data_IF_619185960405
#
_entry.id   IF_619185960405
#
_cell.length_a   1.000
_cell.length_b   1.000
_cell.length_c   1.000
_cell.angle_alpha   90.00
_cell.angle_beta   90.00
_cell.angle_gamma   90.00
#
_symmetry.space_group_name_H-M   'P 1'
#
loop_
_entity.id
_entity.type
_entity.pdbx_description
1 polymer ?
#
# COMPACT_ATOMS: atom_id res chain seq x y z
N UNK A 1 40.49 -54.84 69.73
CA UNK A 1 39.35 -53.33 69.29
C UNK A 1 38.98 -53.73 68.16
N UNK A 2 37.51 -54.11 67.99
CA UNK A 2 36.99 -54.08 66.30
C UNK A 2 36.96 -53.22 65.61
N UNK A 3 38.12 -53.54 64.44
CA UNK A 3 37.27 -52.19 63.51
C UNK A 3 36.79 -53.04 62.54
N UNK A 4 35.25 -52.18 62.46
CA UNK A 4 34.27 -52.60 61.85
C UNK A 4 34.66 -52.06 60.50
N UNK A 5 34.96 -52.87 59.67
CA UNK A 5 34.97 -52.52 58.31
C UNK A 5 33.42 -52.12 57.57
N UNK A 6 33.48 -50.73 57.65
CA UNK A 6 32.66 -49.83 57.10
C UNK A 6 32.22 -50.17 55.45
N UNK A 7 31.62 -51.50 54.87
CA UNK A 7 31.76 -51.41 53.94
C UNK A 7 30.97 -49.89 52.71
N UNK A 8 32.42 -49.51 52.42
CA UNK A 8 31.67 -48.32 51.04
C UNK A 8 30.63 -48.73 50.51
N UNK A 9 29.09 -48.03 50.45
CA UNK A 9 28.61 -48.73 49.77
C UNK A 9 28.76 -48.04 48.75
N UNK A 10 28.74 -49.93 47.78
CA UNK A 10 29.13 -49.68 46.01
C UNK A 10 28.18 -49.05 45.49
N UNK A 11 26.83 -48.89 45.91
CA UNK A 11 25.65 -48.45 45.45
C UNK A 11 25.74 -46.95 44.97
N UNK A 12 26.28 -45.83 46.02
CA UNK A 12 26.65 -44.37 45.84
C UNK A 12 27.87 -43.99 45.30
N UNK A 13 28.72 -44.34 44.50
CA UNK A 13 29.32 -44.50 43.47
C UNK A 13 28.60 -44.13 41.96
N UNK A 14 27.68 -45.50 42.20
CA UNK A 14 26.73 -45.80 40.61
C UNK A 14 25.84 -44.68 40.94
N UNK A 15 25.39 -44.61 41.82
CA UNK A 15 24.26 -43.32 41.52
C UNK A 15 24.62 -41.90 41.45
N UNK A 16 25.52 -41.63 41.82
CA UNK A 16 26.79 -39.82 41.25
C UNK A 16 26.75 -40.00 40.08
N UNK A 17 27.71 -41.23 39.42
CA UNK A 17 27.59 -41.01 37.97
C UNK A 17 26.73 -41.18 37.05
N UNK A 18 25.62 -41.68 37.43
CA UNK A 18 24.01 -41.93 36.35
C UNK A 18 23.74 -40.84 36.93
N UNK A 19 23.77 -39.76 38.13
CA UNK A 19 23.05 -38.52 38.19
C UNK A 19 23.59 -37.54 37.67
N UNK A 20 24.98 -37.90 37.55
CA UNK A 20 26.19 -36.98 36.42
C UNK A 20 25.65 -36.77 34.99
N UNK A 21 25.51 -38.44 34.52
CA UNK A 21 25.34 -38.78 33.03
C UNK A 21 23.85 -38.51 32.77
N UNK A 22 22.94 -38.44 33.99
CA UNK A 22 21.26 -37.40 33.72
C UNK A 22 21.90 -35.93 33.40
N UNK A 23 22.27 -35.14 34.71
CA UNK A 23 22.44 -34.03 34.63
C UNK A 23 23.38 -33.69 32.93
N UNK A 24 24.23 -34.35 32.43
CA UNK A 24 24.98 -33.65 31.32
C UNK A 24 23.80 -33.84 30.20
N UNK A 25 23.17 -35.30 30.29
CA UNK A 25 21.60 -35.09 29.13
C UNK A 25 21.03 -34.32 28.87
N UNK A 26 20.36 -34.32 30.22
CA UNK A 26 19.35 -32.49 30.31
C UNK A 26 20.02 -31.64 30.23
N UNK A 27 21.40 -31.05 30.40
CA UNK A 27 21.70 -29.89 29.94
C UNK A 27 22.00 -29.83 28.45
N UNK A 28 22.60 -31.02 27.83
CA UNK A 28 22.22 -31.07 26.53
C UNK A 28 21.33 -30.73 25.35
N UNK A 29 20.59 -31.35 26.25
CA UNK A 29 19.22 -31.39 26.26
C UNK A 29 18.22 -29.83 26.01
N UNK A 30 18.37 -29.85 26.96
CA UNK A 30 18.16 -28.03 27.10
C UNK A 30 18.74 -27.30 26.15
N UNK A 31 20.01 -27.05 26.01
CA UNK A 31 21.18 -26.22 24.95
C UNK A 31 19.88 -27.04 23.81
N UNK A 32 20.18 -27.95 23.30
CA UNK A 32 19.66 -27.80 22.23
C UNK A 32 17.94 -27.21 21.92
N UNK A 33 17.18 -27.58 22.79
CA UNK A 33 16.02 -27.00 22.66
C UNK A 33 15.62 -25.56 22.24
N UNK A 34 16.44 -25.13 23.43
CA UNK A 34 16.70 -23.42 23.70
C UNK A 34 17.21 -23.19 22.10
N UNK A 35 18.08 -23.46 21.53
CA UNK A 35 19.05 -23.01 20.41
C UNK A 35 17.79 -23.47 19.23
N UNK A 36 17.31 -24.23 19.34
CA UNK A 36 16.00 -24.17 18.16
C UNK A 36 14.48 -23.21 18.57
N UNK A 37 14.51 -23.09 19.97
CA UNK A 37 13.33 -22.31 19.81
C UNK A 37 13.97 -20.60 19.70
N UNK A 38 15.04 -20.51 19.40
CA UNK A 38 15.80 -18.91 19.44
C UNK A 38 16.23 -18.75 17.33
N UNK A 39 15.75 -19.69 16.93
CA UNK A 39 16.07 -19.91 15.75
C UNK A 39 14.68 -19.78 14.74
N UNK A 40 13.61 -20.51 15.57
CA UNK A 40 12.17 -20.29 15.05
C UNK A 40 11.64 -18.72 15.34
N UNK A 41 12.09 -18.58 16.49
CA UNK A 41 11.75 -16.99 17.27
C UNK A 41 12.59 -16.31 16.21
N UNK A 42 13.66 -16.36 15.66
CA UNK A 42 14.20 -15.47 14.71
C UNK A 42 13.89 -15.75 13.00
N UNK A 43 13.49 -16.70 12.96
CA UNK A 43 12.73 -16.79 11.45
C UNK A 43 11.44 -16.35 11.50
N UNK A 44 10.72 -16.52 13.06
CA UNK A 44 8.87 -15.79 12.58
C UNK A 44 9.19 -14.85 12.42
N UNK A 45 10.02 -13.81 12.94
CA UNK A 45 10.07 -12.31 13.06
C UNK A 45 10.45 -12.14 11.57
N UNK A 46 11.71 -12.04 10.97
CA UNK A 46 12.27 -12.09 9.47
C UNK A 46 11.22 -12.47 8.65
N UNK A 47 10.65 -13.68 9.14
CA UNK A 47 9.73 -14.02 8.22
C UNK A 47 7.94 -13.10 7.40
N UNK A 48 7.71 -12.52 9.18
CA UNK A 48 6.40 -11.82 9.47
C UNK A 48 7.03 -10.59 8.62
N UNK A 49 8.40 -9.99 8.86
CA UNK A 49 8.85 -8.75 8.56
C UNK A 49 8.75 -8.33 7.18
N UNK A 50 9.23 -9.79 6.02
CA UNK A 50 9.49 -9.88 5.30
C UNK A 50 7.87 -9.91 4.20
N UNK A 51 6.95 -10.60 4.53
CA UNK A 51 5.44 -10.77 4.86
C UNK A 51 4.96 -9.24 4.54
N UNK A 52 5.00 -8.45 5.73
CA UNK A 52 4.30 -7.19 5.41
C UNK A 52 5.19 -5.84 4.71
N UNK A 53 6.37 -6.31 4.63
CA UNK A 53 7.01 -5.63 3.37
C UNK A 53 6.74 -5.76 2.37
N UNK A 54 6.36 -7.60 2.04
CA UNK A 54 5.85 -7.75 0.77
C UNK A 54 4.16 -7.06 0.44
N UNK A 55 3.60 -6.86 1.24
CA UNK A 55 2.30 -6.29 1.23
C UNK A 55 2.07 -4.82 0.61
N UNK A 56 3.14 -4.09 1.46
CA UNK A 56 3.37 -2.58 1.37
C UNK A 56 3.99 -2.12 0.05
N UNK A 57 5.00 -3.25 -0.58
CA UNK A 57 5.59 -3.29 -1.71
C UNK A 57 4.36 -3.24 -2.83
N UNK A 58 3.43 -4.76 -2.84
CA UNK A 58 2.87 -4.66 -3.35
C UNK A 58 1.60 -3.58 -3.89
N UNK A 59 1.38 -2.84 -2.90
CA UNK A 59 0.54 -1.76 -2.93
C UNK A 59 0.91 -0.52 -3.68
N UNK A 60 2.62 -0.48 -3.74
CA UNK A 60 3.08 0.75 -4.47
C UNK A 60 3.34 0.02 -5.88
N UNK A 61 3.50 -1.61 -6.10
CA UNK A 61 4.18 -1.93 -7.37
C UNK A 61 2.54 -1.55 -8.06
N UNK A 62 1.76 -1.68 -7.33
CA UNK A 62 -0.22 -1.47 -8.19
C UNK A 62 -0.39 0.00 -8.47
N UNK A 63 0.36 0.59 -7.70
CA UNK A 63 0.35 2.20 -7.87
C UNK A 63 0.93 2.69 -9.45
N UNK A 64 2.06 1.99 -9.50
CA UNK A 64 2.96 2.25 -10.35
C UNK A 64 2.30 1.68 -11.69
N UNK A 65 1.82 0.26 -11.47
CA UNK A 65 0.98 -0.43 -12.87
C UNK A 65 -0.24 0.63 -12.96
N UNK A 66 -0.66 1.29 -12.32
CA UNK A 66 -1.14 2.10 -12.76
C UNK A 66 -1.24 3.44 -13.64
N UNK A 67 -0.13 3.98 -13.19
CA UNK A 67 0.64 4.93 -13.81
C UNK A 67 1.07 4.55 -15.38
N UNK A 68 1.77 2.92 -15.50
CA UNK A 68 2.61 2.76 -17.12
C UNK A 68 0.87 2.69 -17.66
N UNK A 69 -0.26 2.23 -17.19
CA UNK A 69 -1.40 2.20 -18.12
C UNK A 69 -2.27 3.44 -18.71
N UNK A 70 -1.94 4.46 -18.22
CA UNK A 70 -2.10 5.62 -18.55
C UNK A 70 -1.48 6.51 -19.72
N UNK A 71 -1.62 6.30 -21.12
CA UNK A 71 -1.08 6.52 -22.40
C UNK A 71 -1.05 8.11 -22.44
N UNK A 72 -1.72 8.49 -21.42
CA UNK A 72 -2.17 10.03 -21.46
C UNK A 72 -0.97 10.80 -20.24
N UNK A 73 -0.38 10.22 -19.81
CA UNK A 73 0.34 11.14 -18.24
C UNK A 73 1.96 10.48 -19.08
N UNK A 74 2.15 10.21 -20.38
CA UNK A 74 3.33 10.54 -21.12
C UNK A 74 4.25 11.87 -21.20
N UNK A 75 4.20 12.56 -19.87
CA UNK A 75 4.72 13.89 -19.49
C UNK A 75 6.26 13.40 -18.77
N UNK A 76 7.14 14.11 -19.62
CA UNK A 76 8.51 13.68 -18.96
C UNK A 76 9.06 14.41 -17.38
N UNK A 77 8.05 15.08 -16.91
CA UNK A 77 7.90 15.48 -15.66
C UNK A 77 6.84 15.13 -14.71
N UNK A 78 6.80 13.66 -14.02
CA UNK A 78 5.67 13.92 -13.07
C UNK A 78 5.88 15.07 -11.84
N UNK A 79 4.85 15.49 -11.73
CA UNK A 79 4.85 16.79 -10.29
C UNK A 79 4.73 16.02 -9.03
N UNK A 80 5.47 16.25 -8.27
CA UNK A 80 5.19 15.80 -6.56
C UNK A 80 3.96 16.09 -6.04
N UNK A 81 3.85 17.61 -6.11
CA UNK A 81 2.56 17.84 -5.36
C UNK A 81 1.14 17.18 -5.20
N UNK A 82 1.06 17.07 -6.87
CA UNK A 82 -0.12 16.06 -7.31
C UNK A 82 -0.44 14.77 -7.09
N UNK A 83 0.54 14.00 -6.00
CA UNK A 83 0.28 12.64 -5.52
C UNK A 83 0.54 12.88 -4.39
N UNK A 84 1.10 13.20 -3.44
CA UNK A 84 1.40 13.43 -1.92
C UNK A 84 0.08 13.02 -1.15
N UNK A 85 -1.19 13.39 -1.80
CA UNK A 85 -2.36 12.60 -0.19
C UNK A 85 -2.52 10.74 -0.27
N UNK A 86 -1.75 10.67 -1.70
CA UNK A 86 -2.00 9.10 -2.38
C UNK A 86 -1.25 8.29 -1.68
N UNK A 87 -0.07 8.48 -1.00
CA UNK A 87 1.11 8.24 -0.77
C UNK A 87 1.39 7.97 0.53
N UNK A 88 0.61 8.96 1.21
CA UNK A 88 0.60 9.56 2.53
C UNK A 88 -0.02 8.39 3.75
N UNK A 89 -1.02 8.06 3.33
CA UNK A 89 -2.03 6.91 4.41
C UNK A 89 -0.94 6.14 5.01
N UNK A 90 0.17 5.72 4.67
CA UNK A 90 0.85 4.42 5.84
C UNK A 90 2.56 5.16 5.46
N UNK A 91 2.54 6.26 4.73
CA UNK A 91 4.50 6.29 5.23
C UNK A 91 4.30 7.45 5.64
N UNK A 92 5.25 7.55 7.08
CA UNK A 92 5.53 8.38 7.73
C UNK A 92 6.61 9.41 6.61
N UNK A 93 5.66 10.34 6.05
CA UNK A 93 6.63 11.69 5.64
C UNK A 93 8.16 11.88 4.92
N UNK A 94 8.53 10.57 4.83
CA UNK A 94 9.92 10.52 3.96
C UNK A 94 9.76 11.15 2.65
N UNK A 95 10.08 11.68 2.32
CA UNK A 95 10.56 12.50 1.08
C UNK A 95 11.36 12.06 0.24
N UNK A 96 12.50 11.46 0.96
CA UNK A 96 13.15 10.10 0.12
C UNK A 96 12.43 8.80 -0.78
N UNK A 97 11.43 8.64 -0.05
CA UNK A 97 10.59 7.01 -0.27
C UNK A 97 9.50 7.51 -1.57
N UNK A 98 8.85 8.56 -1.05
CA UNK A 98 8.34 9.22 -2.79
C UNK A 98 9.50 9.49 -3.96
N UNK A 99 10.40 10.12 -3.47
CA UNK A 99 11.17 10.17 -4.73
C UNK A 99 11.69 8.89 -5.56
N UNK A 100 11.95 8.14 -4.84
CA UNK A 100 12.21 6.87 -4.87
C UNK A 100 10.69 5.68 -6.06
N UNK A 101 9.47 5.86 -5.24
CA UNK A 101 8.46 5.76 -5.97
C UNK A 101 7.97 6.59 -7.52
N UNK A 102 8.53 8.11 -7.50
CA UNK A 102 8.07 8.82 -8.84
C UNK A 102 9.34 8.42 -9.69
N UNK A 103 11.01 7.69 -9.52
CA UNK A 103 11.72 6.96 -10.27
C UNK A 103 10.96 5.97 -10.93
N UNK A 104 10.74 5.19 -10.14
CA UNK A 104 10.06 3.52 -10.76
C UNK A 104 9.17 3.99 -11.84
N UNK A 105 7.90 5.19 -11.55
CA UNK A 105 6.66 5.54 -12.65
C UNK A 105 7.51 6.30 -13.59
N UNK A 106 8.69 6.97 -13.94
CA UNK A 106 9.01 7.16 -15.08
C UNK A 106 9.22 5.72 -16.00
N UNK A 107 9.28 6.32 -17.66
CA UNK A 107 8.71 5.54 -18.39
C UNK A 107 10.15 4.98 -19.03
N UNK A 108 11.14 5.75 -18.68
CA UNK A 108 12.73 5.33 -19.56
C UNK A 108 13.59 4.89 -18.89
N UNK A 109 13.10 4.41 -17.27
CA UNK A 109 14.12 3.95 -16.47
C UNK A 109 14.41 2.91 -16.84
N UNK A 110 15.95 2.57 -16.51
CA UNK A 110 16.52 1.03 -16.83
C UNK A 110 15.67 0.01 -15.99
N UNK A 111 15.92 -1.69 -16.64
CA UNK A 111 15.44 -2.36 -15.63
C UNK A 111 16.65 -2.41 -14.15
N UNK A 112 17.85 -2.28 -14.40
CA UNK A 112 18.43 -2.00 -13.39
C UNK A 112 18.37 -0.99 -12.47
N UNK A 113 18.26 0.27 -12.68
CA UNK A 113 17.53 1.40 -11.74
C UNK A 113 16.33 0.81 -11.20
N UNK A 114 15.67 0.09 -11.97
CA UNK A 114 13.99 -0.30 -10.78
C UNK A 114 14.91 -1.29 -10.03
N UNK A 115 15.53 -2.11 -10.28
CA UNK A 115 16.11 -2.95 -9.31
C UNK A 115 16.48 -2.19 -8.01
N UNK A 116 17.87 -1.76 -8.15
CA UNK A 116 18.50 -0.55 -7.49
C UNK A 116 17.12 0.15 -6.55
N UNK A 117 16.31 0.68 -7.20
CA UNK A 117 15.34 1.65 -5.86
C UNK A 117 14.07 0.76 -5.52
N UNK A 118 13.93 -0.15 -6.37
CA UNK A 118 12.96 -1.47 -5.70
C UNK A 118 13.67 -2.22 -4.62
N UNK A 119 15.06 -2.02 -4.34
CA UNK A 119 16.15 -2.84 -3.24
C UNK A 119 16.03 -1.82 -1.99
N UNK A 120 16.29 -0.70 -2.53
CA UNK A 120 16.56 0.45 -1.46
C UNK A 120 15.05 0.66 -0.53
N UNK A 121 13.66 0.79 -1.37
CA UNK A 121 12.76 0.53 -0.56
C UNK A 121 12.11 -0.51 0.36
N UNK A 122 12.71 -1.31 -0.24
CA UNK A 122 12.27 -2.31 0.40
C UNK A 122 13.16 -2.66 1.56
N UNK A 123 14.68 -2.22 1.63
CA UNK A 123 15.21 -2.12 2.64
C UNK A 123 14.83 -1.47 3.82
N UNK A 124 14.21 -0.15 3.70
CA UNK A 124 13.51 0.38 4.40
C UNK A 124 12.47 0.22 5.31
N UNK A 125 11.32 -0.14 4.47
CA UNK A 125 9.93 -0.71 4.42
C UNK A 125 10.39 -2.13 5.61
N UNK A 126 11.87 -2.85 5.40
CA UNK A 126 11.74 -4.44 6.03
C UNK A 126 12.12 -3.28 7.51
N UNK A 127 13.51 -2.76 7.47
CA UNK A 127 14.73 -2.61 8.94
C UNK A 127 13.08 -1.82 9.66
N UNK A 128 12.01 -0.99 8.96
CA UNK A 128 10.52 -0.58 9.96
C UNK A 128 9.94 -1.64 10.24
N UNK A 129 9.44 -2.34 9.83
CA UNK A 129 8.49 -3.85 9.92
C UNK A 129 9.30 -4.36 11.01
N UNK A 130 10.77 -4.76 11.07
CA UNK A 130 11.36 -5.43 11.93
C UNK A 130 10.89 -4.62 13.38
N UNK A 131 11.77 -3.36 13.31
CA UNK A 131 11.02 -2.13 14.20
C UNK A 131 9.73 -2.37 15.29
N UNK A 132 8.93 -2.33 14.25
CA UNK A 132 7.49 -2.54 14.96
C UNK A 132 7.16 -4.10 15.21
N UNK A 133 7.56 -4.74 15.36
CA UNK A 133 6.98 -6.77 15.32
C UNK A 133 7.49 -6.83 16.61
N UNK A 134 8.88 -6.36 17.02
CA UNK A 134 9.22 -6.42 18.46
C UNK A 134 9.80 -5.13 18.67
N UNK A 135 9.98 -4.29 19.21
CA UNK A 135 10.79 -2.98 19.86
C UNK A 135 11.83 -3.36 21.01
N UNK A 136 13.54 -3.17 20.70
CA UNK A 136 14.67 -3.78 21.66
C UNK A 136 14.74 -5.09 20.80
N UNK A 137 14.46 -5.34 19.65
CA UNK A 137 15.07 -7.20 19.61
C UNK A 137 17.04 -6.26 19.23
N UNK A 138 17.67 -7.14 20.15
CA UNK A 138 18.80 -7.23 19.66
C UNK A 138 19.25 -8.32 19.07
N UNK A 139 19.09 -8.27 17.77
CA UNK A 139 19.43 -9.54 17.12
C UNK A 139 20.78 -9.99 16.57
N UNK A 140 21.65 -9.44 17.65
CA UNK A 140 22.70 -9.89 17.76
C UNK A 140 23.08 -11.15 18.84
N UNK A 141 22.04 -10.63 19.97
CA UNK A 141 21.97 -11.55 21.08
C UNK A 141 21.14 -12.65 20.51
N UNK A 142 20.44 -12.62 19.52
CA UNK A 142 19.17 -13.86 19.15
C UNK A 142 20.40 -14.83 18.05
N UNK A 143 21.63 -14.35 17.69
CA UNK A 143 22.25 -15.17 17.25
C UNK A 143 22.73 -14.55 15.30
N UNK A 144 21.86 -13.29 14.80
CA UNK A 144 22.44 -13.03 13.85
C UNK A 144 23.87 -12.35 14.13
N UNK A 145 24.80 -12.71 12.87
CA UNK A 145 25.77 -11.91 12.06
C UNK A 145 25.52 -10.81 12.10
N UNK A 146 26.24 -9.54 12.51
CA UNK A 146 26.59 -8.61 12.27
C UNK A 146 24.55 -8.07 12.75
N UNK A 147 24.26 -8.23 13.51
CA UNK A 147 22.55 -8.21 13.82
C UNK A 147 21.97 -7.84 12.52
N UNK A 148 20.84 -6.52 12.58
CA UNK A 148 20.08 -6.13 11.83
C UNK A 148 20.52 -6.32 10.50
N UNK A 149 21.74 -5.11 10.82
CA UNK A 149 22.87 -5.29 9.90
C UNK A 149 23.15 -6.36 8.58
N UNK A 150 23.17 -7.53 9.64
CA UNK A 150 23.51 -8.79 8.85
C UNK A 150 22.62 -9.16 7.98
N UNK A 151 21.24 -8.84 7.95
CA UNK A 151 19.71 -9.19 7.22
C UNK A 151 19.80 -8.28 5.64
N UNK A 152 20.42 -8.96 4.70
CA UNK A 152 20.47 -8.41 3.47
C UNK A 152 19.62 -8.76 2.60
N UNK A 153 18.42 -7.73 2.02
CA UNK A 153 17.93 -7.65 1.35
C UNK A 153 18.75 -8.35 -0.05
N UNK A 154 18.52 -9.05 -0.56
CA UNK A 154 20.18 -9.98 -1.77
C UNK A 154 19.42 -10.04 -3.25
N UNK A 155 17.77 -10.29 -3.62
CA UNK A 155 17.65 -10.31 -4.52
C UNK A 155 16.51 -10.00 -5.17
N UNK A 156 16.35 -8.77 -5.55
CA UNK A 156 14.66 -8.21 -6.10
C UNK A 156 14.87 -8.93 -7.57
N UNK A 157 14.22 -9.86 -7.90
CA UNK A 157 13.94 -10.30 -9.24
C UNK A 157 12.66 -9.45 -9.64
N UNK A 158 12.83 -8.28 -10.79
CA UNK A 158 11.94 -8.49 -11.65
C UNK A 158 11.36 -9.37 -12.54
N UNK A 159 10.18 -9.89 -12.26
CA UNK A 159 9.79 -11.10 -13.29
C UNK A 159 9.20 -10.12 -14.83
N UNK A 160 8.88 -11.14 -15.84
CA UNK A 160 8.76 -10.40 -16.90
C UNK A 160 7.53 -9.97 -16.89
N UNK A 161 6.75 -8.35 -17.52
CA UNK A 161 5.86 -7.44 -17.45
C UNK A 161 6.02 -6.43 -16.30
N UNK A 162 6.99 -6.45 -15.18
CA UNK A 162 7.11 -5.10 -14.20
C UNK A 162 6.44 -5.61 -13.07
N UNK A 163 5.52 -6.47 -13.15
CA UNK A 163 4.31 -6.12 -11.74
C UNK A 163 4.14 -7.34 -11.19
N UNK A 164 5.66 -7.95 -11.19
CA UNK A 164 6.10 -8.92 -9.85
C UNK A 164 7.09 -8.90 -9.24
N UNK A 165 7.48 -9.05 -8.16
CA UNK A 165 9.08 -8.70 -7.82
C UNK A 165 8.99 -10.13 -7.06
N UNK A 166 10.30 -10.92 -6.76
CA UNK A 166 10.79 -11.46 -5.85
C UNK A 166 11.88 -10.64 -4.93
N UNK A 167 11.15 -11.05 -3.75
CA UNK A 167 11.63 -10.05 -2.80
C UNK A 167 12.74 -11.61 -2.01
N UNK A 168 13.81 -11.16 -1.78
CA UNK A 168 14.71 -12.66 -1.27
C UNK A 168 15.53 -11.62 0.20
N UNK A 169 15.68 -12.40 1.45
CA UNK A 169 16.05 -11.99 2.26
C UNK A 169 17.41 -13.16 2.61
N UNK A 170 18.62 -12.85 3.30
CA UNK A 170 19.28 -13.28 2.85
C UNK A 170 20.45 -12.85 4.50
N UNK A 171 20.31 -14.06 5.62
CA UNK A 171 21.21 -13.44 6.95
C UNK A 171 21.92 -14.94 7.49
N UNK A 172 22.94 -14.88 8.05
CA UNK A 172 24.11 -15.75 8.74
C UNK A 172 23.45 -15.65 10.05
N UNK A 173 22.92 -16.91 10.45
CA UNK A 173 22.75 -17.23 11.80
C UNK A 173 23.71 -17.70 12.57
N UNK A 174 24.36 -17.64 13.89
CA UNK A 174 25.42 -18.21 14.20
C UNK A 174 25.27 -18.03 16.04
N UNK A 175 24.66 -19.21 16.18
CA UNK A 175 24.19 -19.29 17.95
C UNK A 175 26.15 -20.20 18.45
N UNK A 176 26.94 -19.88 18.90
CA UNK A 176 27.81 -20.16 19.70
C UNK A 176 27.57 -20.04 21.15
N UNK A 177 27.20 -21.32 22.12
CA UNK A 177 27.06 -21.41 23.16
C UNK A 177 27.64 -22.51 23.88
N UNK A 178 28.65 -21.62 24.86
CA UNK A 178 29.48 -22.64 25.82
C UNK A 178 30.54 -23.25 25.20
N UNK A 179 31.07 -22.93 24.18
CA UNK A 179 32.26 -23.87 23.07
C UNK A 179 31.89 -25.01 22.84
N UNK A 180 30.87 -25.85 23.55
CA UNK A 180 30.26 -27.37 22.96
C UNK A 180 29.73 -27.22 22.14
N UNK A 181 28.86 -26.32 21.34
CA UNK A 181 28.14 -26.46 19.91
C UNK A 181 28.13 -24.78 19.58
N UNK A 182 28.60 -24.98 18.23
CA UNK A 182 28.55 -23.98 17.62
C UNK A 182 27.19 -24.59 16.09
N UNK A 183 26.21 -23.50 16.03
CA UNK A 183 25.03 -23.69 15.04
C UNK A 183 25.37 -22.76 14.18
N UNK A 184 25.84 -22.44 12.98
CA UNK A 184 26.06 -21.18 11.90
C UNK A 184 25.43 -22.25 11.02
N UNK A 185 24.07 -21.29 10.27
CA UNK A 185 23.32 -21.47 9.02
C UNK A 185 23.24 -20.42 8.36
N UNK A 186 23.13 -20.24 6.91
CA UNK A 186 22.43 -19.63 6.18
C UNK A 186 21.19 -19.52 5.81
N UNK A 187 20.32 -18.73 6.04
CA UNK A 187 18.93 -18.73 6.04
C UNK A 187 18.73 -17.74 4.56
N UNK A 188 17.93 -18.28 4.00
CA UNK A 188 17.39 -17.18 2.92
C UNK A 188 15.82 -17.58 2.44
N UNK A 189 15.07 -16.51 2.73
CA UNK A 189 13.64 -16.48 2.62
C UNK A 189 13.47 -15.45 1.76
N UNK A 190 12.51 -16.12 1.27
CA UNK A 190 11.96 -15.15 0.23
C UNK A 190 10.28 -14.90 -0.37
N UNK A 191 9.52 -13.92 -0.91
CA UNK A 191 8.26 -14.01 -1.04
C UNK A 191 8.00 -13.20 -2.48
N UNK A 192 7.15 -13.87 -3.43
CA UNK A 192 6.98 -13.32 -4.28
C UNK A 192 5.57 -12.66 -4.32
N UNK A 193 5.83 -11.41 -4.53
CA UNK A 193 4.37 -10.42 -5.11
C UNK A 193 4.33 -9.97 -6.00
N UNK A 194 2.86 -9.88 -6.32
CA UNK A 194 2.65 -9.65 -7.44
C UNK A 194 1.43 -8.73 -7.60
N UNK A 195 1.46 -8.10 -8.36
CA UNK A 195 -0.19 -7.29 -8.57
C UNK A 195 -1.47 -7.65 -8.70
N UNK A 196 -2.12 -7.16 -8.07
CA UNK A 196 -3.77 -7.64 -9.07
C UNK A 196 -3.83 -6.83 -9.91
N UNK A 197 -3.47 -6.13 -10.43
CA UNK A 197 -3.87 -4.94 -12.20
C UNK A 197 -4.17 -6.05 -12.90
N UNK A 198 -5.67 -6.07 -12.93
CA UNK A 198 -5.93 -6.97 -14.13
C UNK A 198 -4.63 -7.19 -15.34
N UNK A 199 -4.46 -8.29 -15.65
CA UNK A 199 -4.04 -8.40 -17.07
C UNK A 199 -5.38 -7.68 -17.73
N UNK A 200 -5.78 -6.11 -18.12
CA UNK A 200 -6.22 -5.67 -18.96
C UNK A 200 -5.31 -5.69 -20.13
N UNK A 201 -6.29 -6.66 -21.55
CA UNK A 201 -5.17 -6.36 -22.15
C UNK A 201 -4.32 -4.99 -22.87
N UNK A 202 -3.22 -5.44 -23.49
CA UNK A 202 -2.95 -4.17 -24.46
C UNK A 202 -3.55 -3.40 -24.71
N UNK A 203 -3.33 -1.87 -24.70
CA UNK A 203 -4.24 -1.20 -25.08
C UNK A 203 -4.54 -0.94 -26.52
N UNK A 204 -5.34 -1.87 -26.84
CA UNK A 204 -5.82 -1.99 -28.55
C UNK A 204 -6.99 -2.85 -28.27
N UNK A 205 -7.51 -3.18 -26.93
CA UNK A 205 -9.20 -3.06 -27.27
C UNK A 205 -9.78 -2.44 -27.58
N UNK A 206 -10.66 -2.10 -28.61
CA UNK A 206 -11.16 -1.03 -29.52
C UNK A 206 -12.38 -0.68 -29.18
N UNK A 207 -12.58 -1.31 -27.43
CA UNK A 207 -13.81 -1.49 -26.73
C UNK A 207 -13.69 -0.93 -25.14
N UNK A 208 -12.05 -0.38 -24.72
CA UNK A 208 -12.26 -0.60 -23.78
C UNK A 208 -12.93 1.38 -23.23
N UNK A 209 -13.47 1.44 -22.72
CA UNK A 209 -14.45 2.51 -22.57
C UNK A 209 -13.64 3.10 -20.71
N UNK A 210 -13.63 4.74 -20.83
CA UNK A 210 -13.17 5.35 -19.80
C UNK A 210 -14.17 4.76 -18.52
N UNK A 211 -15.21 4.35 -18.41
CA UNK A 211 -15.77 3.71 -17.17
C UNK A 211 -15.63 1.98 -16.66
N UNK A 212 -14.36 1.45 -17.33
CA UNK A 212 -13.74 0.38 -17.09
C UNK A 212 -12.42 0.49 -16.50
N UNK A 213 -12.19 1.72 -16.25
CA UNK A 213 -11.12 2.57 -15.51
C UNK A 213 -11.26 2.48 -13.95
N UNK A 214 -10.08 2.84 -12.70
CA UNK A 214 -10.66 2.61 -11.66
C UNK A 214 -11.04 4.10 -11.03
N UNK A 215 -11.93 4.40 -10.22
CA UNK A 215 -12.65 5.73 -9.13
C UNK A 215 -11.40 6.74 -9.54
N UNK A 216 -10.56 6.37 -9.54
CA UNK A 216 -9.04 7.39 -9.07
C UNK A 216 -9.04 7.72 -10.89
N UNK A 217 -8.98 7.20 -11.66
CA UNK A 217 -8.17 7.05 -13.40
C UNK A 217 -9.55 8.58 -14.00
N UNK A 218 -10.70 7.62 -13.61
CA UNK A 218 -11.88 8.81 -14.29
C UNK A 218 -12.01 9.80 -13.56
N UNK A 219 -12.06 9.93 -12.64
CA UNK A 219 -12.60 11.33 -11.38
C UNK A 219 -11.64 12.30 -12.15
N UNK A 220 -10.04 11.76 -12.09
CA UNK A 220 -9.43 12.72 -13.02
C UNK A 220 -9.51 13.23 -14.31
N UNK A 221 -9.49 11.76 -15.03
CA UNK A 221 -10.23 12.23 -16.86
C UNK A 221 -11.27 13.63 -16.82
N UNK A 222 -12.18 12.91 -16.03
CA UNK A 222 -13.33 14.21 -16.01
C UNK A 222 -13.10 15.64 -15.29
N UNK A 223 -12.27 15.74 -14.02
CA UNK A 223 -11.96 16.87 -13.86
C UNK A 223 -10.84 17.44 -14.69
N UNK A 224 -10.36 16.78 -15.42
CA UNK A 224 -9.37 17.63 -15.98
C UNK A 224 -9.84 18.17 -17.48
N UNK A 225 -11.27 17.27 -18.31
CA UNK A 225 -12.13 17.52 -19.03
C UNK A 225 -13.07 18.69 -18.19
N UNK A 226 -13.42 19.14 -17.42
CA UNK A 226 -14.31 20.24 -16.81
C UNK A 226 -13.43 21.28 -16.57
N UNK A 227 -12.03 20.90 -16.01
CA UNK A 227 -11.41 22.24 -16.12
C UNK A 227 -11.27 22.98 -17.41
N UNK A 228 -11.10 22.24 -18.74
CA UNK A 228 -10.76 22.84 -20.04
C UNK A 228 -12.07 23.16 -20.28
N UNK A 229 -13.01 22.61 -20.12
CA UNK A 229 -14.23 23.41 -20.47
C UNK A 229 -15.06 24.89 -19.88
N UNK A 230 -14.68 24.67 -18.49
CA UNK A 230 -14.95 25.84 -17.59
C UNK A 230 -14.25 27.03 -17.05
N UNK A 231 -14.94 28.17 -17.56
CA UNK A 231 -14.08 29.67 -17.40
C UNK A 231 -13.31 30.31 -16.12
N UNK A 232 -13.71 29.02 -15.08
CA UNK A 232 -13.21 29.59 -13.69
C UNK A 232 -11.82 29.35 -13.71
N UNK A 233 -10.84 29.86 -12.48
CA UNK A 233 -10.10 29.55 -11.69
C UNK A 233 -9.98 27.71 -11.44
N UNK A 234 -8.65 27.42 -12.09
CA UNK A 234 -8.70 26.31 -11.51
C UNK A 234 -7.71 25.90 -10.37
N UNK A 235 -8.22 25.27 -9.32
CA UNK A 235 -7.55 24.99 -8.13
C UNK A 235 -6.26 24.22 -8.86
N UNK A 236 -5.31 24.45 -7.69
CA UNK A 236 -4.15 23.39 -7.92
C UNK A 236 -4.43 22.17 -7.09
N UNK A 237 -4.34 21.17 -8.56
CA UNK A 237 -4.14 20.27 -7.54
C UNK A 237 -3.58 19.40 -6.19
N UNK A 238 -4.24 18.44 -5.63
CA UNK A 238 -4.17 17.92 -4.37
C UNK A 238 -4.54 19.36 -3.37
N UNK A 239 -5.48 20.18 -3.77
CA UNK A 239 -6.02 20.56 -2.39
C UNK A 239 -7.16 20.48 -1.97
N UNK A 240 -6.96 19.13 -2.06
CA UNK A 240 -8.88 18.60 -1.48
C UNK A 240 -10.31 18.86 -2.86
N UNK A 241 -10.05 19.89 -3.35
CA UNK A 241 -11.15 20.32 -4.12
C UNK A 241 -10.78 20.54 -5.82
N UNK A 242 -11.62 20.88 -6.55
CA UNK A 242 -11.03 20.66 -8.23
C UNK A 242 -11.31 22.12 -8.79
N UNK A 243 -12.05 22.72 -8.50
CA UNK A 243 -12.03 24.05 -9.27
C UNK A 243 -13.21 25.19 -8.47
N UNK A 244 -12.84 26.35 -9.34
CA UNK A 244 -13.69 27.45 -7.92
C UNK A 244 -13.80 28.22 -9.47
N UNK A 245 -15.21 28.46 -9.18
CA UNK A 245 -15.67 29.81 -9.84
C UNK A 245 -16.21 31.04 -9.30
N UNK A 246 -15.74 31.46 -9.64
CA UNK A 246 -15.08 33.14 -9.33
C UNK A 246 -16.75 33.70 -9.53
N UNK A 247 -17.50 34.13 -10.72
CA UNK A 247 -18.34 34.13 -10.62
C UNK A 247 -19.72 34.42 -10.18
N UNK A 248 -19.53 32.72 -9.10
CA UNK A 248 -20.76 32.55 -8.53
C UNK A 248 -20.19 32.55 -7.42
N UNK A 249 -18.94 32.39 -6.71
CA UNK A 249 -18.16 32.18 -5.25
C UNK A 249 -18.24 30.58 -5.26
N UNK A 250 -18.49 29.81 -5.71
CA UNK A 250 -18.63 28.41 -5.74
C UNK A 250 -17.45 27.63 -5.96
N UNK A 251 -17.10 26.68 -4.83
CA UNK A 251 -16.30 25.58 -4.90
C UNK A 251 -16.71 24.44 -5.78
N UNK A 252 -16.24 23.99 -6.34
CA UNK A 252 -16.68 22.23 -7.06
C UNK A 252 -15.85 21.94 -6.46
N UNK A 253 -16.28 20.36 -6.24
CA UNK A 253 -15.34 18.92 -6.33
C UNK A 253 -16.40 17.96 -7.89
N UNK A 254 -15.61 17.41 -8.25
CA UNK A 254 -15.52 16.59 -9.05
C UNK A 254 -15.35 15.18 -8.71
N UNK A 255 -16.30 14.26 -8.93
CA UNK A 255 -16.35 12.62 -8.73
C UNK A 255 -16.71 11.87 -9.80
N UNK A 256 -16.74 10.69 -9.98
CA UNK A 256 -17.09 9.69 -11.28
C UNK A 256 -17.90 8.39 -10.61
N UNK A 257 -18.82 8.33 -10.87
CA UNK A 257 -19.24 6.79 -10.36
C UNK A 257 -19.98 6.14 -11.33
N UNK A 258 -19.49 4.83 -11.75
CA UNK A 258 -19.88 3.72 -12.72
C UNK A 258 -21.23 3.30 -11.91
N UNK A 259 -22.47 4.10 -12.06
CA UNK A 259 -23.81 3.63 -11.73
C UNK A 259 -24.19 2.02 -12.17
N UNK A 260 -24.37 1.76 -13.06
CA UNK A 260 -24.05 0.65 -13.59
C UNK A 260 -23.33 -0.38 -12.66
N UNK A 261 -22.39 -0.65 -12.25
CA UNK A 261 -22.22 -1.02 -11.34
C UNK A 261 -22.74 -2.24 -10.44
N UNK A 262 -22.72 -3.38 -9.75
CA UNK A 262 -23.57 -4.28 -9.19
C UNK A 262 -23.66 -3.62 -7.51
N UNK A 263 -22.66 -2.57 -6.95
CA UNK A 263 -22.28 -2.70 -5.96
C UNK A 263 -23.84 -1.09 -5.98
N UNK A 264 -23.97 0.41 -6.74
CA UNK A 264 -25.01 0.82 -6.87
C UNK A 264 -26.08 0.85 -7.50
N UNK A 265 -26.12 -0.36 -8.52
CA UNK A 265 -27.72 -0.49 -9.24
C UNK A 265 -28.07 -2.12 -9.41
N UNK A 266 -28.95 -2.53 -9.89
CA UNK A 266 -29.61 -3.73 -10.09
C UNK A 266 -30.63 -3.39 -11.46
N UNK A 267 -30.00 -4.45 -12.24
CA UNK A 267 -31.45 -4.51 -13.41
C UNK A 267 -32.08 -5.85 -13.17
N UNK A 268 -33.13 -5.38 -13.29
CA UNK A 268 -34.95 -6.29 -13.00
C UNK A 268 -36.03 -5.68 -14.22
N UNK A 269 -36.06 -7.33 -15.09
CA UNK A 269 -37.58 -6.75 -15.90
C UNK A 269 -36.69 -5.84 -16.72
N UNK A 270 -36.05 -5.39 -17.25
CA UNK A 270 -35.37 -4.08 -18.34
C UNK A 270 -35.23 -2.58 -17.67
N UNK A 271 -35.82 -3.12 -16.39
CA UNK A 271 -35.97 -1.43 -15.24
C UNK A 271 -34.40 -1.39 -14.58
N UNK A 272 -33.37 -0.39 -14.67
CA UNK A 272 -32.79 -0.15 -13.23
C UNK A 272 -33.07 0.79 -12.08
N UNK A 273 -32.59 -0.28 -11.28
CA UNK A 273 -32.98 0.56 -9.39
C UNK A 273 -31.67 0.79 -9.15
N UNK A 274 -31.87 2.02 -8.23
CA UNK A 274 -30.75 2.03 -7.40
C UNK A 274 -30.86 1.66 -5.98
N UNK A 275 -29.26 1.10 -5.91
CA UNK A 275 -29.26 0.58 -4.35
C UNK A 275 -29.03 1.59 -3.24
N UNK A 276 -29.03 1.20 -2.31
CA UNK A 276 -28.84 2.53 -0.86
C UNK A 276 -27.14 3.04 -1.27
N UNK A 277 -26.57 2.21 -0.94
CA UNK A 277 -24.88 2.28 -0.97
C UNK A 277 -24.70 3.40 -2.02
N UNK A 278 -25.10 3.63 -3.25
CA UNK A 278 -24.68 4.73 -3.68
C UNK A 278 -25.15 6.08 -3.09
N UNK A 279 -26.43 6.11 -2.85
CA UNK A 279 -26.86 7.25 -1.73
C UNK A 279 -25.73 7.20 -0.68
N UNK A 280 -25.26 6.24 0.30
CA UNK A 280 -24.63 6.23 1.37
C UNK A 280 -23.12 6.90 0.18
N UNK A 281 -22.76 7.10 -0.98
CA UNK A 281 -21.51 7.11 -1.59
C UNK A 281 -21.48 8.21 -1.65
N UNK A 282 -22.77 8.84 -2.79
CA UNK A 282 -22.44 10.17 -2.76
C UNK A 282 -22.62 11.22 -1.47
N UNK A 283 -23.70 11.06 -1.06
CA UNK A 283 -23.36 11.82 0.41
C UNK A 283 -22.14 11.70 1.65
N UNK A 284 -21.25 10.70 1.12
CA UNK A 284 -19.77 10.55 1.95
C UNK A 284 -18.82 11.97 1.05
N UNK A 285 -19.16 11.87 -0.45
CA UNK A 285 -19.04 12.57 -1.10
C UNK A 285 -18.69 14.05 -0.48
N UNK A 286 -20.12 14.54 -0.61
CA UNK A 286 -20.69 15.90 0.03
C UNK A 286 -19.74 16.35 1.31
N UNK A 287 -20.36 15.35 2.25
CA UNK A 287 -19.17 15.19 3.66
C UNK A 287 -17.63 15.74 3.32
N UNK A 288 -17.48 14.66 2.44
CA UNK A 288 -15.80 15.05 2.17
C UNK A 288 -15.62 16.69 1.69
N UNK A 289 -16.10 16.97 0.74
CA UNK A 289 -16.23 18.48 0.15
C UNK A 289 -16.47 19.38 1.09
N UNK A 290 -17.59 19.20 2.14
CA UNK A 290 -17.66 20.17 3.39
C UNK A 290 -16.37 20.54 4.51
N UNK A 291 -15.91 19.13 4.44
CA UNK A 291 -14.35 18.77 5.17
C UNK A 291 -13.43 19.24 4.32
N UNK A 292 -13.34 19.11 3.30
CA UNK A 292 -11.57 20.22 2.36
C UNK A 292 -12.21 21.83 2.26
N UNK A 293 -13.36 22.29 2.20
CA UNK A 293 -13.87 23.38 2.71
C UNK A 293 -13.49 24.23 3.74
N UNK A 294 -13.71 23.54 4.97
CA UNK A 294 -13.19 23.84 6.30
C UNK A 294 -11.56 23.89 5.90
N UNK A 295 -11.18 23.07 5.64
CA UNK A 295 -9.63 23.03 6.03
C UNK A 295 -8.68 23.95 5.17
N UNK A 296 -9.81 24.17 4.25
CA UNK A 296 -8.55 25.31 3.10
C UNK A 296 -8.12 26.37 4.00
N UNK A 297 -8.77 26.67 5.11
CA UNK A 297 -8.54 27.94 6.31
C UNK A 297 -8.88 29.36 5.07
N UNK A 298 -9.79 29.43 4.29
CA UNK A 298 -10.21 30.66 3.65
C UNK A 298 -8.90 31.06 2.41
N UNK A 299 -8.17 29.37 1.89
CA UNK A 299 -7.40 30.00 0.79
C UNK A 299 -6.83 29.06 0.01
N UNK A 300 -7.16 29.62 -1.39
CA UNK A 300 -6.31 28.52 -2.50
C UNK A 300 -5.49 28.63 -2.76
N UNK A 301 -4.51 27.84 -3.59
CA UNK A 301 -3.85 28.40 -4.45
C UNK A 301 -4.00 27.86 -6.13
N UNK A 302 -4.30 28.52 -6.60
CA UNK A 302 -4.59 28.62 -8.50
C UNK A 302 -3.15 27.63 -8.79
N UNK A 303 -3.95 27.02 -10.21
CA UNK A 303 -2.94 26.78 -10.73
C UNK A 303 -1.58 27.26 -11.71
N UNK A 304 -2.33 28.80 -11.24
CA UNK A 304 -0.53 30.10 -11.86
C UNK A 304 0.35 30.20 -10.77
N UNK A 305 0.25 29.63 -9.14
CA UNK A 305 0.74 29.91 -8.25
C UNK A 305 0.20 31.38 -7.70
N UNK A 306 -0.93 31.91 -7.68
CA UNK A 306 -1.51 32.76 -7.39
C UNK A 306 -2.54 32.56 -6.18
N UNK A 307 -2.69 33.39 -5.23
CA UNK A 307 -3.51 32.54 -3.79
C UNK A 307 -4.58 33.43 -4.23
N UNK A 308 -5.77 33.17 -3.80
CA UNK A 308 -6.78 33.60 -3.57
C UNK A 308 -7.45 33.58 -1.72
N UNK A 309 -8.21 34.55 -1.38
CA UNK A 309 -8.95 34.00 -0.53
C UNK A 309 -10.44 34.28 -0.72
N UNK A 310 -10.82 33.08 -0.03
CA UNK A 310 -12.54 32.85 -0.09
C UNK A 310 -12.96 33.70 0.76
N UNK A 311 -13.85 34.00 0.39
CA UNK A 311 -15.13 34.41 1.72
C UNK A 311 -16.18 33.45 1.46
N UNK A 312 -16.26 32.49 2.96
CA UNK A 312 -18.09 32.16 2.73
C UNK A 312 -18.00 31.40 0.91
N UNK A 313 -17.64 30.62 0.74
CA UNK A 313 -17.81 29.62 -0.72
C UNK A 313 -19.08 29.18 -0.63
N UNK A 314 -19.86 29.56 -1.74
CA UNK A 314 -21.10 28.31 -2.02
C UNK A 314 -19.93 26.67 -2.23
N UNK A 315 -21.00 25.75 -2.27
CA UNK A 315 -20.13 24.51 -2.33
C UNK A 315 -20.62 24.09 -3.50
N UNK A 316 -20.32 23.46 -4.01
CA UNK A 316 -20.81 22.19 -4.96
C UNK A 316 -20.12 20.88 -5.56
N UNK A 317 -21.26 20.08 -5.31
CA UNK A 317 -20.48 18.60 -5.87
C UNK A 317 -20.58 17.98 -6.97
N UNK A 318 -20.11 17.90 -8.19
CA UNK A 318 -20.17 17.31 -9.12
C UNK A 318 -19.92 15.81 -9.31
N UNK A 319 -21.38 15.18 -9.58
CA UNK A 319 -21.03 13.45 -9.81
C UNK A 319 -21.06 13.43 -11.26
N UNK A 320 -20.15 12.84 -12.08
CA UNK A 320 -19.67 12.24 -13.16
C UNK A 320 -20.52 11.07 -13.69
N UNK A 321 -21.46 10.77 -14.36
CA UNK A 321 -22.01 9.35 -14.45
C UNK A 321 -21.76 9.10 -16.21
N UNK A 322 -22.38 8.13 -16.57
CA UNK A 322 -22.37 7.22 -17.85
C UNK A 322 -23.72 8.22 -18.50
N UNK A 323 -23.22 8.35 -19.94
CA UNK A 323 -24.41 9.32 -20.65
C UNK A 323 -25.65 8.46 -20.72
N UNK A 324 -25.73 7.19 -20.10
CA UNK A 324 -27.19 6.51 -20.90
C UNK A 324 -27.63 6.61 -19.06
N UNK A 325 -26.64 7.04 -18.05
CA UNK A 325 -27.58 6.53 -16.85
C UNK A 325 -29.15 7.96 -16.97
N UNK A 326 -28.76 9.27 -17.65
CA UNK A 326 -29.84 10.25 -17.86
C UNK A 326 -31.03 9.73 -18.67
N UNK A 327 -30.96 8.63 -19.15
CA UNK A 327 -32.58 7.93 -19.31
C UNK A 327 -32.90 6.82 -18.91
N UNK A 328 -31.84 5.97 -18.09
CA UNK A 328 -31.72 4.76 -17.37
C UNK A 328 -32.44 5.27 -15.52
N UNK A 329 -31.91 6.44 -15.31
CA UNK A 329 -31.94 6.59 -14.06
C UNK A 329 -33.34 8.32 -13.65
N UNK A 330 -33.73 7.89 -12.57
CA UNK A 330 -34.29 9.36 -11.96
C UNK A 330 -33.67 9.66 -10.81
N UNK A 331 -32.64 11.07 -11.21
CA UNK A 331 -31.72 11.25 -10.03
C UNK A 331 -32.66 12.86 -9.28
N UNK A 332 -33.12 13.02 -9.64
CA UNK A 332 -34.08 14.29 -9.17
C UNK A 332 -34.28 14.54 -7.86
N UNK A 333 -34.29 13.47 -7.29
CA UNK A 333 -34.86 13.71 -5.91
C UNK A 333 -33.26 13.59 -5.06
N UNK A 334 -32.32 13.62 -5.40
CA UNK A 334 -31.12 13.48 -4.64
C UNK A 334 -30.74 14.68 -4.25
N UNK A 335 -30.89 15.72 -5.12
CA UNK A 335 -30.32 16.93 -4.54
C UNK A 335 -31.06 17.22 -3.39
N UNK A 336 -32.74 16.90 -2.89
CA UNK A 336 -33.07 17.33 -1.61
C UNK A 336 -32.67 16.45 -0.43
N UNK A 337 -31.82 15.79 -0.54
CA UNK A 337 -31.83 14.91 0.55
C UNK A 337 -29.93 15.11 1.26
N UNK A 338 -29.13 15.47 -0.24
CA UNK A 338 -27.99 15.69 0.24
C UNK A 338 -27.07 16.66 0.14
N UNK A 339 -27.51 17.52 -0.25
CA UNK A 339 -27.07 19.03 -0.50
C UNK A 339 -27.31 19.69 -1.62
N UNK A 340 -26.10 20.35 -2.11
CA UNK A 340 -25.91 20.98 -3.17
C UNK A 340 -25.10 19.99 -4.76
N UNK A 341 -25.72 18.99 -5.22
CA UNK A 341 -25.30 17.75 -6.10
C UNK A 341 -25.74 18.41 -7.30
N UNK A 342 -24.64 18.23 -8.72
CA UNK A 342 -25.00 18.49 -9.85
C UNK A 342 -24.66 17.04 -10.48
N UNK A 343 -25.00 16.13 -11.20
CA UNK A 343 -25.24 15.27 -12.42
C UNK A 343 -24.56 15.44 -13.58
N UNK A 344 -23.51 15.33 -13.74
CA UNK A 344 -22.73 15.29 -15.37
C UNK A 344 -23.17 14.28 -15.53
N UNK A 345 -23.25 14.40 -17.12
CA UNK A 345 -23.92 12.65 -18.20
C UNK A 345 -22.57 12.88 -19.22
N UNK A 346 -21.46 12.22 -19.40
CA UNK A 346 -20.52 12.24 -19.82
C UNK A 346 -19.97 10.45 -20.53
N UNK A 347 -19.40 9.84 -21.74
CA UNK A 347 -18.88 9.14 -22.31
C UNK A 347 -19.90 7.82 -21.76
N UNK A 348 -20.39 6.70 -23.00
CA UNK A 348 -20.66 5.61 -22.60
C UNK A 348 -20.30 4.53 -22.24
N UNK A 349 -20.86 3.81 -21.06
CA UNK A 349 -20.27 2.73 -20.58
C UNK A 349 -21.08 1.72 -21.03
N UNK A 350 -22.24 1.27 -21.61
CA UNK A 350 -22.41 0.46 -22.41
C UNK A 350 -21.61 0.44 -23.77
N UNK A 351 -21.52 -0.36 -24.28
CA UNK A 351 -21.52 -0.38 -25.76
C UNK A 351 -22.25 -0.90 -26.61
N UNK A 352 -23.08 -0.13 -26.93
CA UNK A 352 -23.97 -0.24 -28.42
C UNK A 352 -23.82 -1.70 -28.61
N UNK A 353 -24.37 -2.61 -28.77
CA UNK A 353 -24.94 -3.89 -29.36
C UNK A 353 -25.97 -4.09 -30.36
#
# INVERSE_FOLDING_TARGET
MNYTNKSLDKNSGSATIEASLVFIVFVVGYLVLHSLSINLLVESITRKALFETGMDISSYIQFIDSFEKIDNIKTESINYEDYKDIIIENINNENKLIKDLIKLAKKDISNETKRVTYSNITKKILEKKMDSIKNDVNFENLGIVNGKSGIKVSDINVLENSNALEIAINYTFNLDKFGMFSLKNNVKQCINIGTWARKGGNGNDANSTIWNESNFIRGRYFADHLRKEHPGIVIKKGSGVDLFDVENNTIIQVYSLNIFNKTYSEKKEEKHFLKEEFFKTVKSYYKKLLLNIKNMNNNFISNDGKSYEISNPKEKLVIVLPEEAKELFDLKNIKKEIGNVEFLYMEKALNDN
#
